data_IF_725447205775
#
_entry.id   IF_725447205775
#
_cell.length_a   1.000
_cell.length_b   1.000
_cell.length_c   1.000
_cell.angle_alpha   90.00
_cell.angle_beta   90.00
_cell.angle_gamma   90.00
#
_symmetry.space_group_name_H-M   'P 1'
#
loop_
_entity.id
_entity.type
_entity.pdbx_description
1 polymer ?
#
# COMPACT_ATOMS: atom_id res chain seq x y z
N UNK A 1 -19.04 6.11 -15.78
CA UNK A 1 -18.15 6.55 -14.68
C UNK A 1 -17.48 6.06 -13.72
N UNK A 2 -15.95 6.04 -13.47
CA UNK A 2 -15.12 5.51 -12.35
C UNK A 2 -14.94 4.21 -12.15
N UNK A 3 -13.49 3.94 -12.49
CA UNK A 3 -12.81 3.35 -11.64
C UNK A 3 -12.17 3.93 -11.94
N UNK A 4 -11.48 4.83 -11.30
CA UNK A 4 -10.08 5.73 -10.76
C UNK A 4 -8.67 4.23 -10.85
N UNK A 5 -9.20 3.66 -9.73
CA UNK A 5 -8.88 2.52 -9.11
C UNK A 5 -8.53 1.13 -10.16
N UNK A 6 -9.54 1.28 -10.54
CA UNK A 6 -8.68 -0.55 -12.10
C UNK A 6 -8.04 0.52 -12.98
N UNK A 7 -8.19 1.67 -13.19
CA UNK A 7 -7.14 2.70 -14.20
C UNK A 7 -5.51 2.46 -13.52
N UNK A 8 -5.46 2.75 -12.42
CA UNK A 8 -4.59 2.77 -11.54
C UNK A 8 -4.05 1.77 -11.45
N UNK A 9 -4.85 0.74 -11.16
CA UNK A 9 -3.80 -1.13 -10.88
C UNK A 9 -3.59 -1.36 -12.61
N UNK A 10 -4.10 -1.20 -13.79
CA UNK A 10 -3.58 -1.23 -14.79
C UNK A 10 -2.43 -0.55 -15.44
N UNK A 11 -2.22 0.63 -14.72
CA UNK A 11 -1.16 1.61 -15.13
C UNK A 11 0.07 0.86 -14.25
N UNK A 12 -0.24 1.06 -13.27
CA UNK A 12 0.88 -0.22 -11.85
C UNK A 12 1.09 -1.22 -12.83
N UNK A 13 0.30 -1.84 -12.97
CA UNK A 13 0.43 -3.38 -13.67
C UNK A 13 1.35 -3.08 -14.93
N UNK A 14 1.46 -2.13 -15.63
CA UNK A 14 1.98 -1.92 -16.76
C UNK A 14 3.73 -0.96 -16.79
N UNK A 15 4.07 0.13 -15.30
CA UNK A 15 4.67 0.37 -15.13
C UNK A 15 4.88 0.26 -13.83
N UNK A 16 6.34 -0.76 -13.51
CA UNK A 16 6.69 -1.04 -11.86
C UNK A 16 7.34 0.03 -11.67
N UNK A 17 7.47 1.14 -12.05
CA UNK A 17 8.09 2.26 -11.45
C UNK A 17 7.41 2.48 -10.11
N UNK A 18 5.77 2.69 -10.43
CA UNK A 18 5.04 3.38 -9.67
C UNK A 18 5.20 2.45 -8.18
N UNK A 19 5.41 0.73 -8.34
CA UNK A 19 5.20 0.13 -7.14
C UNK A 19 6.41 -0.64 -6.92
N UNK A 20 7.26 -1.10 -7.56
CA UNK A 20 8.53 -1.96 -7.44
C UNK A 20 9.48 -0.63 -6.62
N UNK A 21 9.81 -1.45 -5.56
CA UNK A 21 10.83 -0.80 -5.49
C UNK A 21 12.29 -1.46 -5.49
N UNK A 22 12.35 -2.46 -6.17
CA UNK A 22 13.89 -3.19 -7.07
C UNK A 22 14.19 -2.57 -8.09
N UNK A 23 13.25 -1.56 -8.31
CA UNK A 23 14.41 -0.95 -10.17
C UNK A 23 14.61 0.26 -9.09
N UNK A 24 15.83 0.45 -9.90
CA UNK A 24 16.90 1.32 -10.04
C UNK A 24 16.53 1.92 -11.10
N UNK A 25 15.54 3.18 -10.63
CA UNK A 25 14.91 4.28 -11.21
C UNK A 25 15.48 5.66 -10.47
N UNK A 26 16.03 6.39 -11.05
CA UNK A 26 15.77 7.94 -10.67
C UNK A 26 14.70 8.45 -10.16
N UNK A 27 14.79 9.11 -8.90
CA UNK A 27 13.48 9.83 -8.07
C UNK A 27 12.59 10.53 -9.10
N UNK A 28 13.24 11.37 -10.43
CA UNK A 28 12.55 12.24 -10.80
C UNK A 28 11.67 10.98 -12.35
N UNK A 29 12.27 9.82 -12.47
CA UNK A 29 11.51 8.82 -13.35
C UNK A 29 10.36 8.14 -13.05
N UNK A 30 10.28 8.30 -11.03
CA UNK A 30 8.90 7.79 -10.34
C UNK A 30 7.99 8.78 -10.10
N UNK A 31 8.67 10.02 -10.50
CA UNK A 31 7.93 11.37 -10.04
C UNK A 31 7.06 11.52 -11.41
N UNK A 32 7.82 11.36 -12.70
CA UNK A 32 7.14 11.46 -14.10
C UNK A 32 6.44 10.43 -14.12
N UNK A 33 6.72 9.43 -13.88
CA UNK A 33 5.83 8.47 -13.97
C UNK A 33 4.17 8.43 -12.98
N UNK A 34 4.21 9.09 -12.12
CA UNK A 34 2.98 9.65 -11.36
C UNK A 34 2.21 10.53 -11.84
N UNK A 35 2.88 11.70 -12.52
CA UNK A 35 3.20 12.81 -13.13
C UNK A 35 1.59 12.42 -14.50
N UNK A 36 2.63 11.30 -14.99
CA UNK A 36 1.88 11.33 -16.29
C UNK A 36 0.36 10.53 -15.90
N UNK A 37 0.38 9.69 -14.75
CA UNK A 37 -0.91 9.16 -14.52
C UNK A 37 -2.03 10.41 -13.92
N UNK A 38 -1.53 11.09 -13.10
CA UNK A 38 -2.31 11.99 -12.55
C UNK A 38 -2.55 13.28 -13.52
N UNK A 39 -2.23 13.44 -14.94
CA UNK A 39 -2.24 14.62 -15.89
C UNK A 39 -3.47 13.73 -16.62
N UNK A 40 -3.25 12.54 -17.09
CA UNK A 40 -4.22 11.58 -17.98
C UNK A 40 -5.68 11.43 -17.22
N UNK A 41 -5.62 11.53 -15.46
CA UNK A 41 -7.02 11.82 -15.44
C UNK A 41 -7.23 13.20 -14.40
N UNK A 42 -6.61 14.02 -14.90
CA UNK A 42 -6.40 15.62 -14.36
C UNK A 42 -6.59 15.62 -12.83
N UNK A 43 -5.91 14.58 -11.93
CA UNK A 43 -6.13 14.81 -11.11
C UNK A 43 -4.50 15.28 -9.67
N UNK A 44 -4.64 15.80 -8.84
CA UNK A 44 -3.07 15.51 -8.36
C UNK A 44 -2.12 14.61 -7.88
N UNK A 45 -1.28 14.54 -8.49
CA UNK A 45 0.40 13.38 -7.78
C UNK A 45 -0.45 12.72 -6.62
N UNK A 46 -0.35 13.98 -5.35
CA UNK A 46 -0.64 13.41 -3.96
C UNK A 46 -1.89 13.08 -3.96
N UNK A 47 -2.86 13.36 -4.74
CA UNK A 47 -4.04 12.26 -4.26
C UNK A 47 -4.23 11.20 -5.30
N UNK A 48 -3.39 11.01 -6.05
CA UNK A 48 -3.66 9.71 -6.69
C UNK A 48 -2.71 8.50 -5.92
N UNK A 49 -1.25 9.16 -5.34
CA UNK A 49 -0.49 8.80 -4.40
C UNK A 49 -1.20 8.44 -3.29
N UNK A 50 -2.10 9.06 -2.76
CA UNK A 50 -3.05 8.14 -1.18
C UNK A 50 -3.84 7.11 -1.76
N UNK A 51 -3.86 7.47 -2.72
CA UNK A 51 -5.85 6.09 -3.61
C UNK A 51 -4.74 4.81 -3.92
N UNK A 52 -3.37 5.20 -4.10
CA UNK A 52 -2.74 3.87 -4.34
C UNK A 52 -2.47 3.27 -3.07
N UNK A 53 -1.69 3.86 -2.04
CA UNK A 53 -1.75 3.34 -1.16
C UNK A 53 -2.85 3.08 0.08
N UNK A 54 -3.86 3.86 -0.22
CA UNK A 54 -5.06 2.62 0.52
C UNK A 54 -5.62 1.72 -0.05
N UNK A 55 -5.19 1.69 -1.69
CA UNK A 55 -5.30 0.07 -1.93
C UNK A 55 -4.50 -0.79 -1.91
N UNK A 56 -3.15 -0.50 -1.33
CA UNK A 56 -1.97 -1.71 -0.98
C UNK A 56 -2.41 -1.72 0.26
N UNK A 57 -2.91 -0.63 0.99
CA UNK A 57 -3.27 -1.41 2.43
C UNK A 57 -4.31 -2.15 2.59
N UNK A 58 -5.09 -2.47 2.12
CA UNK A 58 -6.63 -3.00 1.70
C UNK A 58 -5.95 -4.32 1.20
N UNK A 59 -5.42 -4.73 -0.07
CA UNK A 59 -5.00 -5.81 -0.22
C UNK A 59 -4.05 -6.10 0.89
N UNK A 60 -2.49 -5.29 1.39
CA UNK A 60 -1.86 -6.51 2.19
C UNK A 60 -3.09 -6.88 3.52
N UNK A 61 -3.38 -6.13 3.82
CA UNK A 61 -4.63 -6.20 5.21
C UNK A 61 -5.80 -7.64 4.66
N UNK A 62 -6.23 -7.84 3.32
CA UNK A 62 -6.87 -8.43 2.42
C UNK A 62 -5.88 -10.31 3.03
N UNK A 63 -4.83 -10.06 2.25
CA UNK A 63 -4.08 -11.16 2.17
C UNK A 63 -3.29 -11.17 3.34
N UNK A 64 -3.28 -10.91 4.46
CA UNK A 64 -2.46 -11.15 5.87
C UNK A 64 -4.16 -12.13 6.31
N UNK A 65 -5.63 -11.88 6.08
CA UNK A 65 -6.80 -12.23 6.48
C UNK A 65 -6.46 -13.33 5.61
N UNK A 66 -6.43 -13.70 4.21
CA UNK A 66 -6.50 -14.77 3.99
C UNK A 66 -5.33 -16.03 3.69
N UNK A 67 -4.26 -15.32 4.49
CA UNK A 67 -3.04 -16.55 5.03
C UNK A 67 -3.47 -16.83 6.24
N UNK A 68 -4.02 -16.05 7.24
CA UNK A 68 -4.37 -16.38 8.53
C UNK A 68 -5.62 -17.62 8.61
N UNK A 69 -6.75 -17.11 7.47
CA UNK A 69 -8.23 -17.88 7.54
C UNK A 69 -8.55 -18.79 6.31
N UNK A 70 -7.39 -18.56 5.55
CA UNK A 70 -7.74 -19.00 4.27
C UNK A 70 -8.68 -18.44 3.41
N UNK A 71 -9.76 -17.99 4.00
CA UNK A 71 -10.78 -17.43 3.13
C UNK A 71 -10.15 -16.21 2.33
N UNK A 72 -10.69 -16.44 0.65
CA UNK A 72 -10.83 -15.21 -0.03
C UNK A 72 -11.73 -13.84 0.15
N UNK A 73 -10.98 -13.00 -0.28
CA UNK A 73 -11.02 -11.45 0.05
C UNK A 73 -12.28 -11.31 -1.23
N UNK A 74 -13.68 -11.28 -1.00
CA UNK A 74 -14.85 -10.56 -1.62
C UNK A 74 -14.38 -8.87 -2.63
N UNK A 75 -12.98 -8.75 -2.24
CA UNK A 75 -12.93 -7.12 -3.20
C UNK A 75 -12.54 -7.58 -3.89
N UNK A 76 -13.20 -6.92 -5.14
CA UNK A 76 -13.07 -7.07 -6.53
C UNK A 76 -11.70 -6.75 -6.88
N UNK A 77 -10.67 -6.18 -6.35
CA UNK A 77 -9.62 -5.52 -6.99
C UNK A 77 -8.39 -6.36 -6.20
N UNK A 78 -8.65 -7.30 -5.45
CA UNK A 78 -7.70 -7.95 -4.50
C UNK A 78 -7.00 -9.14 -5.56
N UNK A 79 -8.20 -9.62 -6.45
CA UNK A 79 -7.16 -10.79 -7.58
C UNK A 79 -6.58 -10.17 -8.63
N UNK A 80 -6.82 -8.74 -9.24
CA UNK A 80 -5.88 -7.84 -10.11
C UNK A 80 -4.69 -7.15 -9.28
N UNK A 81 -4.69 -7.05 -8.18
CA UNK A 81 -3.32 -6.91 -7.64
C UNK A 81 -2.53 -7.66 -7.34
N UNK A 82 -3.04 -9.34 -6.60
CA UNK A 82 -2.53 -10.18 -6.45
C UNK A 82 -1.40 -10.98 -7.75
N UNK A 83 -2.12 -10.50 -9.04
CA UNK A 83 -1.43 -10.62 -10.21
C UNK A 83 -0.02 -9.93 -10.29
N UNK A 84 0.31 -9.45 -9.87
CA UNK A 84 1.44 -8.35 -10.05
C UNK A 84 2.28 -8.19 -8.62
N UNK A 85 1.41 -7.67 -7.54
CA UNK A 85 2.04 -7.41 -6.05
C UNK A 85 2.76 -8.78 -5.84
N UNK A 86 2.23 -10.18 -5.63
CA UNK A 86 2.33 -11.16 -4.66
C UNK A 86 3.77 -11.29 -5.14
N UNK A 87 4.79 -11.08 -6.36
CA UNK A 87 5.92 -11.48 -6.32
C UNK A 87 6.77 -10.28 -5.40
N UNK A 88 6.77 -9.47 -5.50
CA UNK A 88 7.96 -8.68 -4.41
C UNK A 88 7.05 -9.29 -3.02
N UNK A 89 5.46 -9.78 -2.56
CA UNK A 89 5.54 -9.74 -1.18
C UNK A 89 5.99 -11.32 -0.74
N UNK A 90 5.94 -12.37 -1.62
CA UNK A 90 6.75 -13.33 -0.86
C UNK A 90 7.81 -13.03 -0.60
N UNK A 91 8.88 -12.41 -1.10
CA UNK A 91 10.04 -11.83 -0.39
C UNK A 91 10.27 -10.88 0.98
N UNK A 92 8.54 -10.51 0.90
CA UNK A 92 8.44 -9.38 2.00
C UNK A 92 8.26 -9.99 3.17
N UNK A 93 7.41 -11.44 3.11
CA UNK A 93 6.52 -11.99 3.79
C UNK A 93 7.70 -13.30 4.36
N UNK A 94 8.76 -13.35 3.40
CA UNK A 94 10.03 -14.22 4.17
C UNK A 94 10.56 -13.23 4.80
N UNK A 95 10.99 -12.07 4.74
CA UNK A 95 11.64 -10.98 5.81
C UNK A 95 10.65 -10.60 6.84
N UNK A 96 9.34 -11.02 7.05
CA UNK A 96 8.83 -10.50 8.27
C UNK A 96 8.05 -12.00 8.77
N UNK A 97 8.49 -13.28 8.09
CA UNK A 97 7.91 -14.35 9.12
C UNK A 97 9.44 -14.75 9.94
N UNK A 98 10.81 -14.04 9.74
CA UNK A 98 11.80 -14.15 10.81
C UNK A 98 11.29 -13.53 12.16
N UNK A 99 9.91 -13.31 12.30
CA UNK A 99 9.49 -12.56 13.87
C UNK A 99 8.60 -13.33 14.45
N UNK A 100 8.33 -14.72 14.31
CA UNK A 100 7.92 -15.62 15.23
C UNK A 100 9.17 -15.99 16.29
N UNK A 101 8.07 -14.82 16.95
CA UNK A 101 9.24 -14.47 18.61
C UNK A 101 8.71 -13.45 19.11
N UNK A 102 7.92 -13.39 20.23
CA UNK A 102 7.62 -12.70 21.37
C UNK A 102 6.72 -11.01 21.22
N UNK A 103 5.52 -11.57 20.93
CA UNK A 103 4.34 -10.35 21.18
C UNK A 103 4.85 -9.93 22.52
N UNK A 104 5.39 -8.55 22.45
CA UNK A 104 5.17 -7.84 23.50
C UNK A 104 4.47 -6.64 23.44
N UNK A 105 3.09 -7.13 24.66
CA UNK A 105 2.21 -5.63 24.48
C UNK A 105 2.41 -4.55 25.50
N UNK A 106 3.37 -3.53 25.27
CA UNK A 106 3.09 -3.08 26.48
C UNK A 106 3.37 -1.20 25.24
N UNK A 107 3.25 -0.25 25.70
CA UNK A 107 3.96 1.25 25.24
C UNK A 107 2.50 1.56 24.30
N UNK A 108 1.21 1.46 25.19
CA UNK A 108 0.09 2.52 24.85
C UNK A 108 0.06 3.42 26.22
N UNK A 109 1.13 4.67 26.21
CA UNK A 109 0.94 5.44 26.74
C UNK A 109 0.05 6.39 26.42
N UNK A 110 -0.98 6.59 27.16
CA UNK A 110 -1.89 7.47 26.67
C UNK A 110 -1.32 8.75 27.60
N UNK A 111 -0.68 9.45 26.95
CA UNK A 111 -0.22 11.25 27.14
C UNK A 111 -1.45 12.00 27.56
N UNK A 112 -2.36 12.11 28.10
CA UNK A 112 -3.34 12.91 28.81
C UNK A 112 -2.59 14.28 29.25
N UNK A 113 -2.63 15.62 28.53
CA UNK A 113 -1.73 16.76 28.65
C UNK A 113 -3.12 17.19 29.84
N UNK A 114 -3.21 17.32 30.75
CA UNK A 114 -4.04 18.23 31.30
C UNK A 114 -3.10 19.33 31.47
N UNK A 115 -2.96 20.88 31.05
CA UNK A 115 -2.41 22.19 31.10
C UNK A 115 -3.43 22.72 31.97
N UNK A 116 -3.00 22.94 33.09
CA UNK A 116 -3.70 23.68 34.41
C UNK A 116 -2.61 24.23 34.92
N UNK A 117 -2.00 25.53 34.36
CA UNK A 117 -1.28 26.56 34.83
C UNK A 117 -2.14 27.23 35.92
N UNK A 118 -1.17 27.24 37.61
CA UNK A 118 -1.90 27.59 38.64
C UNK A 118 -0.45 29.55 38.88
N UNK A 119 -0.76 30.36 38.69
CA UNK A 119 -0.45 31.86 39.26
C UNK A 119 -1.15 32.39 39.36
#
# INVERSE_FOLDING_TARGET
MNNLKLALIEYARGRPLIWDRGIDCTKKEREDAWLLFADGFKLQVQEVRKRWEGMRRMYFHELRTFLKTGKKSDWVYFSKLDSFLRKPVQSLMEKFSVSKGTLNPECIEVSSNDESDET
#
